data_IF_659722984016
#
_entry.id   IF_659722984016
#
_cell.length_a   1.000
_cell.length_b   1.000
_cell.length_c   1.000
_cell.angle_alpha   90.00
_cell.angle_beta   90.00
_cell.angle_gamma   90.00
#
_symmetry.space_group_name_H-M   'P 1'
#
loop_
_entity.id
_entity.type
_entity.pdbx_description
1 polymer ?
#
# COMPACT_ATOMS: atom_id res chain seq x y z
N UNK A 1 16.58 5.77 0.63
CA UNK A 1 16.38 7.47 1.66
C UNK A 1 17.29 8.47 0.94
N UNK A 2 18.12 8.42 0.27
CA UNK A 2 18.31 9.61 -0.02
C UNK A 2 17.90 10.64 -0.86
N UNK A 3 16.71 10.31 -1.07
CA UNK A 3 16.31 11.14 -2.06
C UNK A 3 15.89 11.97 -1.94
N UNK A 4 14.62 12.00 -0.52
CA UNK A 4 13.75 13.14 -0.21
C UNK A 4 14.60 14.00 0.88
N UNK A 5 15.89 14.00 1.13
CA UNK A 5 16.75 14.83 1.69
C UNK A 5 17.21 16.61 0.94
N UNK A 6 16.99 15.82 -0.54
CA UNK A 6 17.36 16.85 -1.66
C UNK A 6 16.16 17.74 -1.88
N UNK A 7 15.19 17.43 -1.96
CA UNK A 7 13.78 17.80 -1.72
C UNK A 7 13.65 18.53 -0.85
N UNK A 8 13.73 17.89 0.23
CA UNK A 8 13.29 19.23 1.75
C UNK A 8 14.43 20.01 1.37
N UNK A 9 15.80 19.93 1.01
CA UNK A 9 16.83 21.03 1.07
C UNK A 9 16.08 21.84 0.06
N UNK A 10 15.83 21.75 -1.17
CA UNK A 10 14.74 22.63 -1.73
C UNK A 10 13.85 23.45 -1.20
N UNK A 11 13.18 22.96 -0.57
CA UNK A 11 12.01 23.55 0.04
C UNK A 11 12.15 24.30 1.48
N UNK A 12 13.57 24.36 2.08
CA UNK A 12 14.06 25.05 3.37
C UNK A 12 14.50 25.78 2.86
N UNK A 13 15.17 25.95 1.56
CA UNK A 13 15.81 27.30 1.29
C UNK A 13 15.00 28.63 0.55
N UNK A 14 13.51 28.74 0.64
CA UNK A 14 12.64 29.75 0.71
C UNK A 14 12.64 30.27 2.21
N UNK A 15 12.27 31.31 2.57
CA UNK A 15 12.85 32.19 3.75
C UNK A 15 11.75 32.56 4.33
N UNK A 16 11.01 31.85 5.49
CA UNK A 16 9.75 32.55 5.98
C UNK A 16 9.17 31.06 6.52
N UNK A 17 8.38 31.81 8.25
CA UNK A 17 7.46 30.87 8.66
C UNK A 17 6.58 29.92 7.88
N UNK A 18 5.62 30.19 7.26
CA UNK A 18 4.82 29.77 6.20
C UNK A 18 5.34 29.08 5.20
N UNK A 19 6.86 29.10 4.62
CA UNK A 19 7.36 28.25 3.81
C UNK A 19 8.15 27.25 4.40
N UNK A 20 8.51 27.23 5.64
CA UNK A 20 9.00 26.09 6.48
C UNK A 20 8.13 25.36 6.69
N UNK A 21 6.66 26.17 7.20
CA UNK A 21 5.95 25.10 7.88
C UNK A 21 5.03 23.99 6.72
N UNK A 22 5.28 25.02 5.60
CA UNK A 22 4.86 23.98 4.00
C UNK A 22 5.71 23.00 3.85
N UNK A 23 6.75 23.25 4.41
CA UNK A 23 7.86 22.41 4.11
C UNK A 23 7.71 21.06 4.70
N UNK A 24 7.38 21.57 5.77
CA UNK A 24 7.52 20.02 7.33
C UNK A 24 6.42 19.65 6.35
N UNK A 25 5.13 20.20 6.79
CA UNK A 25 3.58 19.43 6.36
C UNK A 25 3.85 18.32 5.20
N UNK A 26 4.51 18.89 4.21
CA UNK A 26 5.07 18.31 2.67
C UNK A 26 5.82 17.11 3.05
N UNK A 27 7.23 17.13 3.70
CA UNK A 27 7.59 16.41 4.62
C UNK A 27 6.88 15.09 5.17
N UNK A 28 6.00 15.91 6.27
CA UNK A 28 5.45 14.69 7.20
C UNK A 28 4.38 13.56 5.97
N UNK A 29 4.26 14.74 5.35
CA UNK A 29 2.92 13.70 4.64
C UNK A 29 3.49 12.34 3.34
N UNK A 30 4.44 13.21 3.38
CA UNK A 30 5.28 12.05 2.61
C UNK A 30 6.24 11.13 3.28
N UNK A 31 6.37 10.88 4.18
CA UNK A 31 7.05 10.01 5.02
C UNK A 31 5.88 9.13 6.20
N UNK A 32 4.67 9.85 6.65
CA UNK A 32 3.66 9.08 7.14
C UNK A 32 2.55 9.27 6.28
N UNK A 33 2.44 9.75 5.25
CA UNK A 33 1.16 9.50 4.11
C UNK A 33 0.34 8.49 4.25
N UNK A 34 1.28 6.91 3.64
CA UNK A 34 0.95 5.80 3.83
C UNK A 34 0.51 5.32 4.81
N UNK A 35 1.00 5.63 6.30
CA UNK A 35 0.65 4.75 7.20
C UNK A 35 -1.28 5.95 7.74
N UNK A 36 -0.53 6.78 7.52
CA UNK A 36 -1.84 8.20 8.01
C UNK A 36 -3.01 7.46 7.09
N UNK A 37 -3.31 7.52 5.67
CA UNK A 37 -3.99 6.80 4.78
C UNK A 37 -4.47 5.33 5.47
N UNK A 38 -3.60 4.19 5.99
CA UNK A 38 -3.75 3.22 6.58
C UNK A 38 -5.00 3.19 7.55
N UNK A 39 -4.98 4.28 8.87
CA UNK A 39 -5.31 4.92 9.55
C UNK A 39 -7.04 5.22 9.10
N UNK A 40 -7.25 5.82 8.33
CA UNK A 40 -8.09 6.61 7.25
C UNK A 40 -9.11 5.73 6.81
N UNK A 41 -8.37 4.71 6.63
CA UNK A 41 -9.28 3.40 5.73
C UNK A 41 -9.66 2.72 7.11
N UNK A 42 -9.05 1.99 8.20
CA UNK A 42 -9.43 1.67 9.00
C UNK A 42 -10.76 1.99 9.61
N UNK A 43 -10.74 3.51 9.88
CA UNK A 43 -11.50 4.28 11.05
C UNK A 43 -12.67 4.47 9.60
N UNK A 44 -12.54 4.38 8.19
CA UNK A 44 -13.76 4.83 7.74
C UNK A 44 -14.66 3.64 7.88
N UNK A 45 -13.71 2.41 7.45
CA UNK A 45 -14.58 0.86 7.63
C UNK A 45 -15.37 0.71 8.81
N UNK A 46 -14.48 1.41 9.99
CA UNK A 46 -15.30 1.50 10.96
C UNK A 46 -16.41 1.90 11.09
N UNK A 47 -16.43 3.57 10.36
CA UNK A 47 -17.79 3.93 10.49
C UNK A 47 -18.55 3.55 9.66
N UNK A 48 -18.19 2.99 8.75
CA UNK A 48 -19.04 1.87 7.32
C UNK A 48 -19.81 1.03 8.14
N UNK A 49 -19.45 0.24 8.97
CA UNK A 49 -19.80 -1.18 9.80
C UNK A 49 -20.96 -0.26 11.02
N UNK A 50 -20.65 0.53 11.85
CA UNK A 50 -21.19 1.25 12.66
C UNK A 50 -22.89 1.67 11.98
N UNK A 51 -22.51 2.44 10.59
CA UNK A 51 -23.88 2.78 10.21
C UNK A 51 -24.73 1.82 9.32
N UNK A 52 -23.66 0.41 9.19
CA UNK A 52 -24.63 -0.23 8.61
C UNK A 52 -25.48 -1.67 9.37
N UNK A 53 -25.03 -1.49 10.21
CA UNK A 53 -25.79 -2.56 11.53
C UNK A 53 -24.64 -3.78 11.80
N UNK A 54 -23.21 -3.44 11.08
CA UNK A 54 -22.51 -4.97 11.31
C UNK A 54 -22.22 -5.23 12.71
N UNK A 55 -22.51 -6.70 13.28
CA UNK A 55 -21.67 -7.18 14.29
C UNK A 55 -20.61 -6.97 14.89
N UNK A 56 -20.54 -6.82 15.82
CA UNK A 56 -19.08 -6.43 16.73
C UNK A 56 -17.98 -7.72 16.22
N UNK A 57 -18.72 -8.60 16.43
CA UNK A 57 -17.99 -10.07 15.35
C UNK A 57 -16.70 -9.94 14.05
N UNK A 58 -18.39 -9.21 13.36
CA UNK A 58 -17.45 -8.83 11.92
C UNK A 58 -16.46 -7.85 11.68
N UNK A 59 -16.80 -6.98 12.23
CA UNK A 59 -15.79 -5.88 12.56
C UNK A 59 -14.45 -6.06 12.85
N UNK A 60 -14.73 -7.02 14.22
CA UNK A 60 -13.30 -7.06 14.58
C UNK A 60 -12.82 -8.38 13.90
N UNK A 61 -13.19 -9.38 13.14
CA UNK A 61 -12.64 -10.24 12.35
C UNK A 61 -11.92 -9.58 11.19
N UNK A 62 -12.59 -8.05 10.63
CA UNK A 62 -12.41 -7.67 9.30
C UNK A 62 -10.87 -6.84 9.55
N UNK A 63 -10.99 -6.10 11.15
CA UNK A 63 -10.02 -5.30 11.44
C UNK A 63 -8.57 -6.43 11.49
N UNK A 64 -8.70 -7.50 11.53
CA UNK A 64 -8.09 -8.36 11.99
C UNK A 64 -7.24 -8.51 10.74
N UNK A 65 -8.23 -8.92 9.84
CA UNK A 65 -7.71 -10.00 8.35
C UNK A 65 -6.98 -8.34 7.72
N UNK A 66 -7.51 -6.87 7.90
CA UNK A 66 -6.80 -6.09 6.86
C UNK A 66 -5.71 -5.71 7.56
N UNK A 67 -5.66 -5.48 9.02
CA UNK A 67 -4.08 -5.47 9.85
C UNK A 67 -2.88 -6.44 9.57
N UNK A 68 -3.65 -7.97 9.81
CA UNK A 68 -2.49 -8.72 9.60
C UNK A 68 -1.89 -8.91 8.08
N UNK A 69 -2.44 -8.54 7.02
CA UNK A 69 -2.35 -8.37 5.98
C UNK A 69 -1.52 -7.46 5.35
N UNK A 70 -1.53 -6.15 6.30
CA UNK A 70 -0.86 -5.14 5.93
C UNK A 70 0.45 -5.40 6.56
N UNK A 71 0.48 -6.05 7.74
CA UNK A 71 1.70 -6.67 8.21
C UNK A 71 2.54 -7.47 8.17
N UNK A 72 2.07 -8.29 7.66
CA UNK A 72 2.89 -9.49 6.87
C UNK A 72 3.15 -9.08 5.76
N UNK A 73 2.88 -8.35 4.70
CA UNK A 73 3.29 -7.97 3.18
C UNK A 73 3.74 -6.96 3.73
N UNK A 74 4.24 -6.14 4.51
CA UNK A 74 5.00 -5.06 4.93
C UNK A 74 6.75 -6.02 5.68
N UNK A 75 5.94 -6.84 6.49
CA UNK A 75 7.13 -7.37 6.77
C UNK A 75 7.88 -8.33 5.76
N UNK A 76 8.05 -8.85 5.23
CA UNK A 76 8.15 -9.76 3.85
C UNK A 76 8.97 -8.44 2.66
N UNK A 77 8.26 -7.58 2.54
CA UNK A 77 8.80 -6.67 1.77
C UNK A 77 10.13 -5.29 2.38
N UNK A 78 9.91 -5.33 3.53
CA UNK A 78 10.95 -4.84 3.92
C UNK A 78 12.32 -5.84 4.16
N UNK A 79 12.26 -6.97 4.25
CA UNK A 79 13.77 -7.84 4.34
C UNK A 79 14.29 -7.67 3.11
N UNK A 80 13.66 -7.54 2.08
CA UNK A 80 14.27 -7.11 -0.04
C UNK A 80 14.31 -5.51 0.28
N UNK A 81 13.88 -5.14 0.65
CA UNK A 81 13.50 -3.38 0.45
C UNK A 81 14.90 -2.66 -0.13
N UNK A 82 15.94 -3.20 1.19
CA UNK A 82 16.82 -2.41 1.40
C UNK A 82 18.01 -3.14 0.26
N UNK A 83 18.40 -4.05 -0.05
CA UNK A 83 18.77 -4.84 -1.23
C UNK A 83 17.92 -4.45 -2.83
N UNK A 84 17.11 -4.58 -2.92
CA UNK A 84 16.19 -3.69 -4.08
C UNK A 84 16.77 -1.98 -4.13
N UNK A 85 16.20 -1.15 -3.19
CA UNK A 85 16.48 -0.09 -2.90
C UNK A 85 18.24 0.49 -3.35
N UNK A 86 18.97 -0.26 -2.44
CA UNK A 86 20.60 -0.37 -2.77
C UNK A 86 21.30 -0.57 -4.48
N UNK A 87 20.49 -1.66 -5.31
CA UNK A 87 20.49 -2.13 -6.86
C UNK A 87 19.81 -0.95 -7.15
N UNK A 88 18.28 -0.40 -6.93
CA UNK A 88 18.48 0.50 -7.98
C UNK A 88 19.08 2.04 -7.79
N UNK A 89 19.54 2.36 -6.36
CA UNK A 89 20.78 3.36 -6.80
C UNK A 89 21.95 3.44 -7.59
N UNK A 90 22.09 1.99 -7.63
CA UNK A 90 23.72 1.98 -8.70
C UNK A 90 23.27 1.43 -9.71
N UNK A 91 22.09 1.26 -10.53
CA UNK A 91 21.70 1.46 -11.67
C UNK A 91 20.88 2.53 -11.75
N UNK A 92 20.38 3.48 -11.64
CA UNK A 92 20.47 5.03 -11.85
C UNK A 92 21.68 5.88 -11.50
N UNK A 93 22.88 4.91 -11.23
CA UNK A 93 24.15 5.93 -10.75
C UNK A 93 24.71 5.66 -12.75
N UNK A 94 24.28 4.28 -12.92
CA UNK A 94 25.18 3.57 -13.86
C UNK A 94 24.49 4.46 -15.07
N UNK A 95 23.42 5.21 -15.08
CA UNK A 95 22.54 5.56 -16.39
C UNK A 95 21.86 4.23 -16.93
N UNK A 96 21.74 3.25 -16.51
CA UNK A 96 21.35 1.86 -16.79
C UNK A 96 19.42 1.86 -16.83
N UNK A 97 18.66 2.86 -17.17
CA UNK A 97 17.53 2.47 -16.93
C UNK A 97 16.04 0.98 -17.09
N UNK A 98 16.90 0.77 -17.96
CA UNK A 98 16.39 -0.23 -18.73
C UNK A 98 16.55 -1.77 -17.40
N UNK A 99 17.68 -1.55 -16.94
CA UNK A 99 18.13 -2.77 -15.85
C UNK A 99 16.64 -2.27 -14.68
N UNK A 100 16.63 -1.22 -14.36
CA UNK A 100 15.40 -0.80 -13.29
C UNK A 100 14.59 -1.72 -13.31
N UNK A 101 13.61 -1.56 -14.54
CA UNK A 101 12.33 -2.14 -14.99
C UNK A 101 12.42 -3.49 -14.86
N UNK A 102 13.55 -4.21 -15.96
CA UNK A 102 13.49 -5.74 -15.13
C UNK A 102 13.89 -6.15 -13.64
N UNK A 103 14.46 -5.26 -13.37
CA UNK A 103 14.70 -5.92 -12.04
C UNK A 103 13.70 -5.59 -10.86
N UNK A 104 12.13 -4.76 -11.67
CA UNK A 104 10.87 -4.86 -10.75
C UNK A 104 10.59 -5.98 -11.03
N UNK A 105 10.02 -6.71 -12.19
CA UNK A 105 9.47 -7.86 -12.48
C UNK A 105 10.63 -9.03 -11.41
N UNK A 106 11.25 -9.29 -11.54
CA UNK A 106 11.97 -9.81 -10.85
C UNK A 106 12.56 -9.74 -9.58
N UNK A 107 12.45 -8.92 -8.65
CA UNK A 107 12.11 -8.60 -7.18
C UNK A 107 10.54 -9.06 -7.00
N UNK A 108 9.65 -8.75 -7.63
CA UNK A 108 8.16 -9.13 -7.82
C UNK A 108 8.02 -10.36 -7.58
N UNK A 109 8.39 -11.11 -8.38
CA UNK A 109 7.88 -12.40 -8.53
C UNK A 109 8.62 -13.56 -7.64
N UNK A 110 10.29 -12.50 -6.98
CA UNK A 110 10.74 -13.37 -5.87
C UNK A 110 9.62 -12.89 -4.51
N UNK A 111 9.53 -12.03 -3.91
CA UNK A 111 8.36 -10.98 -3.20
C UNK A 111 7.19 -12.10 -3.26
N UNK A 112 6.54 -12.17 -4.26
CA UNK A 112 4.99 -13.00 -4.24
C UNK A 112 5.40 -15.03 -3.79
N UNK A 113 6.37 -15.17 -4.76
CA UNK A 113 6.60 -16.49 -4.39
C UNK A 113 7.04 -16.69 -3.04
N UNK A 114 8.29 -16.12 -2.16
CA UNK A 114 8.62 -16.10 -1.11
C UNK A 114 7.58 -15.84 -0.22
N UNK A 115 7.05 -15.17 -0.12
CA UNK A 115 5.94 -14.23 0.69
C UNK A 115 4.73 -14.83 0.46
N UNK A 116 4.50 -15.66 -0.86
CA UNK A 116 2.80 -16.27 -0.78
C UNK A 116 3.42 -17.27 -0.03
N UNK A 117 4.14 -18.35 -0.12
CA UNK A 117 4.37 -19.16 0.67
C UNK A 117 4.25 -19.40 2.16
N UNK A 118 4.57 -18.06 2.75
CA UNK A 118 4.91 -17.68 4.10
C UNK A 118 3.40 -17.21 4.61
N UNK A 119 2.82 -16.09 3.94
CA UNK A 119 1.66 -16.03 4.34
C UNK A 119 0.52 -16.93 4.09
N UNK A 120 0.34 -17.97 2.68
CA UNK A 120 -0.32 -18.80 2.43
C UNK A 120 -0.36 -20.13 4.21
N UNK A 121 0.83 -20.61 4.39
CA UNK A 121 0.93 -21.36 5.42
C UNK A 121 0.59 -20.63 6.68
N UNK A 122 0.04 -19.68 6.62
CA UNK A 122 0.06 -18.66 8.07
C UNK A 122 -1.17 -18.54 8.26
N UNK A 123 -2.45 -18.48 6.85
CA UNK A 123 -3.66 -18.48 6.66
C UNK A 123 -4.31 -19.85 6.84
N UNK A 124 -3.54 -21.08 6.42
CA UNK A 124 -3.65 -22.48 6.86
C UNK A 124 -4.16 -23.04 8.48
N UNK A 125 -3.57 -21.95 9.11
CA UNK A 125 -3.47 -22.15 10.35
C UNK A 125 -4.17 -20.87 11.17
N UNK A 126 -5.00 -19.97 10.35
CA UNK A 126 -5.89 -19.09 10.75
C UNK A 126 -7.39 -19.35 11.71
N UNK A 127 -7.87 -20.45 10.94
CA UNK A 127 -9.14 -20.57 11.20
C UNK A 127 -9.98 -20.06 10.78
N UNK A 128 -9.94 -19.05 9.66
CA UNK A 128 -10.54 -18.23 9.11
C UNK A 128 -11.66 -19.01 8.09
N UNK A 129 -12.21 -18.71 7.22
CA UNK A 129 -13.50 -19.24 5.91
C UNK A 129 -12.52 -19.71 4.61
N UNK A 130 -12.56 -20.53 4.20
CA UNK A 130 -12.01 -20.35 3.08
C UNK A 130 -11.89 -19.24 2.13
N UNK A 131 -13.11 -18.97 1.99
CA UNK A 131 -13.41 -17.25 0.92
C UNK A 131 -12.49 -16.25 1.60
N UNK A 132 -12.85 -16.43 2.82
CA UNK A 132 -11.71 -14.90 3.62
C UNK A 132 -10.03 -15.51 3.24
N UNK A 133 -9.86 -16.80 3.57
CA UNK A 133 -8.44 -17.28 3.05
C UNK A 133 -7.99 -16.37 1.77
N UNK A 134 -9.05 -17.04 0.79
CA UNK A 134 -8.38 -16.54 -0.52
C UNK A 134 -8.53 -14.68 -0.64
N UNK A 135 -9.24 -13.93 -0.39
CA UNK A 135 -9.74 -12.68 0.01
C UNK A 135 -8.09 -11.95 0.50
N UNK A 136 -7.98 -12.84 1.50
CA UNK A 136 -6.58 -12.49 2.45
C UNK A 136 -5.14 -12.30 1.46
N UNK A 137 -5.33 -13.61 0.29
CA UNK A 137 -4.18 -13.89 0.14
C UNK A 137 -4.06 -12.67 -1.47
N UNK A 138 -5.01 -12.72 -2.03
CA UNK A 138 -5.33 -11.67 -3.09
C UNK A 138 -4.89 -10.40 -2.93
N UNK A 139 -5.49 -10.38 -1.50
CA UNK A 139 -5.00 -8.58 -1.04
C UNK A 139 -3.79 -8.25 -0.79
N UNK A 140 -3.05 -10.07 -0.05
CA UNK A 140 -1.75 -9.75 -0.04
C UNK A 140 -0.78 -9.59 -1.10
N UNK A 141 -1.40 -10.23 -1.90
CA UNK A 141 -0.27 -10.35 -3.13
C UNK A 141 -0.11 -8.82 -4.04
N UNK A 142 -1.60 -8.28 -3.85
CA UNK A 142 -1.75 -6.74 -4.57
C UNK A 142 -1.03 -5.80 -3.28
N UNK A 143 -1.09 -5.70 -2.40
CA UNK A 143 0.36 -5.23 -1.62
C UNK A 143 1.30 -5.56 -1.56
N UNK A 144 1.97 -7.32 -1.44
CA UNK A 144 3.55 -6.76 -1.97
C UNK A 144 3.88 -6.35 -3.17
N UNK A 145 3.00 -6.06 -4.55
CA UNK A 145 3.57 -5.38 -5.16
C UNK A 145 3.67 -4.42 -5.57
N UNK A 146 2.76 -3.30 -4.94
CA UNK A 146 2.23 -2.30 -4.75
C UNK A 146 3.50 -1.83 -3.50
N UNK A 147 4.11 -2.07 -2.58
CA UNK A 147 5.15 -1.70 -1.52
C UNK A 147 6.40 -1.77 -2.58
N UNK A 148 6.82 -3.10 -3.25
CA UNK A 148 8.21 -2.98 -4.32
C UNK A 148 7.76 -1.94 -5.23
N UNK A 149 6.55 -1.47 -6.13
CA UNK A 149 6.60 -1.06 -6.76
C UNK A 149 6.66 0.45 -6.52
N UNK A 150 6.08 1.33 -4.80
CA UNK A 150 6.71 1.85 -4.03
C UNK A 150 8.37 2.29 -3.73
N UNK A 151 8.72 1.04 -3.41
CA UNK A 151 10.25 1.61 -3.45
C UNK A 151 10.92 2.22 -4.56
N UNK A 152 10.66 1.63 -5.95
CA UNK A 152 10.89 1.81 -7.19
C UNK A 152 10.48 3.63 -7.35
N UNK A 153 9.57 4.16 -7.43
CA UNK A 153 8.93 5.25 -7.56
C UNK A 153 9.56 6.16 -6.22
N UNK A 154 9.84 5.57 -4.81
CA UNK A 154 10.58 6.36 -4.03
C UNK A 154 11.86 6.54 -4.22
N UNK A 155 12.74 5.34 -5.42
CA UNK A 155 14.17 5.92 -5.77
C UNK A 155 14.25 6.77 -6.97
N UNK A 156 13.25 7.09 -7.80
CA UNK A 156 12.57 8.05 -8.71
C UNK A 156 12.49 9.46 -8.45
N UNK A 157 11.83 9.28 -6.99
CA UNK A 157 11.51 10.18 -6.16
C UNK A 157 10.14 11.20 -6.70
N UNK A 158 9.24 10.42 -7.56
CA UNK A 158 8.13 10.37 -7.22
C UNK A 158 6.70 10.41 -6.00
N UNK A 159 6.89 10.86 -5.19
CA UNK A 159 6.55 10.86 -3.79
C UNK A 159 4.90 11.53 -4.14
N UNK A 160 4.51 12.71 -5.78
CA UNK A 160 3.36 12.85 -5.56
C UNK A 160 2.20 12.05 -5.98
N UNK A 161 2.79 11.17 -6.84
CA UNK A 161 2.47 10.24 -7.69
C UNK A 161 1.61 8.93 -6.37
N UNK A 162 2.86 8.56 -5.69
CA UNK A 162 2.34 7.71 -4.57
C UNK A 162 1.28 7.92 -4.14
N UNK A 163 1.43 9.76 -3.23
CA UNK A 163 0.15 9.78 -2.49
C UNK A 163 -1.14 10.03 -3.31
N UNK A 164 -1.05 10.24 -4.35
CA UNK A 164 -2.39 10.68 -4.99
C UNK A 164 -3.06 9.04 -5.35
N UNK A 165 -2.02 7.79 -5.57
CA UNK A 165 -2.60 6.94 -5.92
C UNK A 165 -3.13 6.34 -4.22
N UNK A 166 -2.77 6.25 -3.48
CA UNK A 166 -2.80 6.44 -2.41
C UNK A 166 -4.21 6.90 -1.69
N UNK A 167 -4.58 7.51 -2.18
CA UNK A 167 -5.87 8.84 -1.94
C UNK A 167 -7.03 8.17 -2.57
N UNK A 168 -6.87 8.14 -3.52
CA UNK A 168 -7.49 6.94 -4.51
C UNK A 168 -8.04 5.73 -4.10
N UNK A 169 -7.46 5.10 -4.11
CA UNK A 169 -7.50 3.94 -3.26
C UNK A 169 -8.70 3.98 -1.98
N UNK A 170 -7.93 4.40 -0.81
CA UNK A 170 -8.73 4.73 0.14
C UNK A 170 -9.89 5.10 -0.13
N UNK A 171 -10.24 6.10 -1.25
CA UNK A 171 -11.30 6.69 -1.26
C UNK A 171 -12.76 5.28 -2.21
N UNK A 172 -12.01 4.94 -3.08
CA UNK A 172 -12.41 3.70 -3.84
C UNK A 172 -12.69 2.72 -3.18
N UNK A 173 -11.79 2.03 -2.09
CA UNK A 173 -12.43 0.92 -1.33
C UNK A 173 -13.15 1.03 -0.14
N UNK A 174 -13.46 2.56 0.13
CA UNK A 174 -14.55 3.09 1.05
C UNK A 174 -16.70 3.25 0.55
N UNK A 175 -15.92 3.79 -0.55
CA UNK A 175 -17.07 4.17 -1.68
C UNK A 175 -17.50 2.44 -2.58
N UNK A 176 -16.85 1.52 -2.82
CA UNK A 176 -17.26 0.71 -3.21
C UNK A 176 -17.43 -0.49 -2.08
N UNK A 177 -16.90 -0.27 -1.11
CA UNK A 177 -17.19 -1.35 -0.04
C UNK A 177 -18.89 -0.73 0.77
N UNK A 178 -19.35 0.36 0.81
CA UNK A 178 -20.48 1.19 1.29
C UNK A 178 -21.88 0.67 -0.16
N UNK A 179 -20.72 0.91 -1.33
CA UNK A 179 -22.05 0.54 -2.39
C UNK A 179 -22.33 -1.44 -2.47
N UNK A 180 -21.28 -2.19 -2.42
CA UNK A 180 -21.93 -3.90 -2.15
C UNK A 180 -22.29 -3.75 -0.98
N UNK A 181 -22.29 -3.04 0.41
CA UNK A 181 -23.40 -4.10 1.16
C UNK A 181 -24.43 -3.33 1.07
N UNK A 182 -25.12 -2.05 0.56
CA UNK A 182 -26.17 -1.72 0.19
C UNK A 182 -26.84 -2.70 -1.21
N UNK A 183 -25.80 -3.14 -1.68
CA UNK A 183 -26.70 -4.42 -2.65
C UNK A 183 -26.86 -5.65 -2.03
N UNK A 184 -26.36 -5.98 -0.29
CA UNK A 184 -26.60 -6.67 0.44
C UNK A 184 -25.62 -7.82 0.36
N UNK A 185 -24.32 -7.50 0.24
CA UNK A 185 -23.09 -8.54 0.64
C UNK A 185 -22.80 -8.45 1.82
N UNK A 186 -22.63 -9.26 2.28
CA UNK A 186 -22.02 -9.93 3.49
C UNK A 186 -20.91 -8.72 3.79
N UNK A 187 -20.73 -7.58 5.35
CA UNK A 187 -19.84 -6.80 5.65
C UNK A 187 -18.66 -7.18 5.18
N UNK A 188 -18.30 -8.62 5.78
CA UNK A 188 -16.50 -8.93 5.77
C UNK A 188 -16.26 -9.02 4.13
N UNK A 189 -16.96 -9.86 3.76
CA UNK A 189 -16.89 -10.03 2.13
C UNK A 189 -16.84 -8.95 1.38
N UNK A 190 -17.42 -8.25 1.17
CA UNK A 190 -18.16 -6.70 0.95
C UNK A 190 -17.07 -5.92 0.93
N UNK A 191 -16.83 -5.53 1.97
CA UNK A 191 -15.32 -4.75 2.64
C UNK A 191 -14.07 -5.31 2.27
N UNK A 192 -13.83 -6.45 2.47
CA UNK A 192 -12.45 -6.87 1.68
C UNK A 192 -12.30 -7.14 0.51
N UNK A 193 -13.41 -7.52 -0.31
CA UNK A 193 -13.54 -7.06 -1.99
C UNK A 193 -13.11 -5.67 -2.49
N UNK A 194 -13.86 -4.63 -1.79
CA UNK A 194 -13.73 -3.10 -1.74
C UNK A 194 -12.25 -2.54 -1.82
N UNK A 195 -11.30 -3.33 -0.61
CA UNK A 195 -10.26 -3.01 -0.14
C UNK A 195 -9.30 -3.23 -1.22
N UNK A 196 -9.55 -4.46 -1.78
CA UNK A 196 -8.73 -5.75 -2.56
C UNK A 196 -8.91 -4.69 -4.09
N UNK A 197 -10.16 -4.21 -4.86
CA UNK A 197 -10.57 -3.15 -5.63
C UNK A 197 -9.69 -2.28 -5.76
N UNK A 198 -9.40 -1.05 -4.52
CA UNK A 198 -8.96 0.15 -4.20
C UNK A 198 -7.64 0.12 -4.16
N UNK A 199 -7.02 -0.99 -3.76
CA UNK A 199 -5.48 -1.32 -3.96
C UNK A 199 -5.08 -1.69 -5.03
N UNK A 200 -5.86 -2.57 -5.89
CA UNK A 200 -5.66 -3.15 -6.89
C UNK A 200 -6.07 -1.86 -8.26
N UNK A 201 -6.24 -1.15 -8.10
CA UNK A 201 -6.35 0.33 -9.06
C UNK A 201 -5.09 1.10 -8.53
N UNK A 202 -4.97 1.28 -7.50
CA UNK A 202 -3.58 1.62 -6.76
C UNK A 202 -2.03 1.34 -7.40
N UNK A 203 -2.25 0.05 -6.94
CA UNK A 203 -1.06 -1.19 -7.61
C UNK A 203 -0.91 -1.14 -9.68
N UNK A 204 -2.22 -0.70 -10.26
CA UNK A 204 -2.30 -0.35 -11.79
C UNK A 204 -1.61 1.22 -11.93
N UNK A 205 -1.90 1.94 -10.94
CA UNK A 205 -1.54 2.92 -11.06
C UNK A 205 0.03 3.36 -11.32
N UNK A 206 0.82 3.26 -10.08
CA UNK A 206 1.95 3.08 -9.21
C UNK A 206 2.92 2.33 -10.43
N UNK A 207 1.92 1.07 -11.27
CA UNK A 207 3.02 0.58 -12.27
C UNK A 207 3.28 1.09 -13.64
N UNK A 208 2.09 2.12 -13.88
CA UNK A 208 1.71 2.94 -15.02
C UNK A 208 2.78 4.09 -14.78
N UNK A 209 3.16 4.25 -13.49
CA UNK A 209 4.05 5.27 -13.03
C UNK A 209 5.25 4.92 -13.20
N UNK A 210 5.90 3.74 -13.25
CA UNK A 210 7.08 3.23 -13.33
C UNK A 210 7.60 3.06 -14.62
N UNK A 211 6.59 2.64 -15.75
CA UNK A 211 6.55 2.68 -17.16
C UNK A 211 6.55 4.16 -18.21
N UNK A 212 6.38 5.24 -17.35
CA UNK A 212 6.67 6.84 -17.73
C UNK A 212 8.33 7.77 -17.72
#
# INVERSE_FOLDING_TARGET
>A
MAGIGFELKKLFQKRGLAATAKAYGYAGVICTGPMLLGIVLLVGIAFICDHTGATRHNRELLNCMITYTLLASLTVTSFFSMVVTRYIADMLYEERHEAVLSSFWGSTALLLVVGGIMYGIFLLFSGINLIDQFLCLEFFGELIVTWNAMSYLTAIKDYKGILISFITAVAVSLLVGFLLILIGIPHVEALMIAVTIGYGIMLLWDVTLLYR
#
